data_IF_518955598587
#
_entry.id   IF_518955598587
#
_cell.length_a   1.000
_cell.length_b   1.000
_cell.length_c   1.000
_cell.angle_alpha   90.00
_cell.angle_beta   90.00
_cell.angle_gamma   90.00
#
_symmetry.space_group_name_H-M   'P 1'
#
loop_
_entity.id
_entity.type
_entity.pdbx_description
1 polymer ?
#
# COMPACT_ATOMS: atom_id res chain seq x y z
N UNK A 1 15.51 37.86 -17.86
CA UNK A 1 14.50 37.17 -18.31
C UNK A 1 13.71 35.66 -17.42
N UNK A 2 12.74 36.20 -17.13
CA UNK A 2 12.06 35.31 -16.12
C UNK A 2 11.67 34.22 -17.62
N UNK A 3 12.44 33.05 -17.17
CA UNK A 3 11.97 31.52 -17.94
C UNK A 3 10.56 31.49 -17.14
N UNK A 4 9.83 31.01 -17.33
CA UNK A 4 8.37 30.12 -16.61
C UNK A 4 8.78 28.97 -17.02
N UNK A 5 9.38 28.20 -16.58
CA UNK A 5 9.76 26.88 -16.63
C UNK A 5 7.75 26.18 -16.23
N UNK A 6 7.32 25.78 -17.77
CA UNK A 6 6.09 25.04 -17.52
C UNK A 6 6.73 23.51 -17.12
N UNK A 7 6.56 23.34 -15.92
CA UNK A 7 6.54 21.99 -15.36
C UNK A 7 5.72 21.36 -15.80
N UNK A 8 5.93 20.02 -16.37
CA UNK A 8 4.95 19.32 -16.62
C UNK A 8 4.77 18.69 -14.89
N UNK A 9 3.72 18.12 -15.09
CA UNK A 9 3.13 17.29 -13.55
C UNK A 9 2.02 15.96 -13.66
N UNK A 10 2.17 15.21 -12.95
CA UNK A 10 1.13 14.36 -12.83
C UNK A 10 0.02 14.43 -11.91
N UNK A 11 -0.92 13.70 -12.17
CA UNK A 11 -1.78 13.66 -11.03
C UNK A 11 -2.70 12.50 -10.77
N UNK A 12 -2.45 11.60 -9.20
CA UNK A 12 -2.79 10.27 -8.99
C UNK A 12 -4.56 10.86 -8.58
N UNK A 13 -5.04 9.97 -9.80
CA UNK A 13 -6.84 10.03 -10.17
C UNK A 13 -6.98 8.66 -9.29
N UNK A 14 -6.20 7.58 -8.97
CA UNK A 14 -7.12 6.64 -8.18
C UNK A 14 -5.72 5.82 -7.92
N UNK A 15 -5.42 5.36 -6.52
CA UNK A 15 -6.31 5.58 -5.40
C UNK A 15 -6.18 7.21 -5.16
N UNK A 16 -7.05 7.48 -4.46
CA UNK A 16 -7.32 9.30 -4.09
C UNK A 16 -5.74 9.50 -2.99
N UNK A 17 -5.11 10.70 -3.34
CA UNK A 17 -3.88 11.30 -2.72
C UNK A 17 -4.34 11.38 -1.60
N UNK A 18 -3.49 11.77 -0.77
CA UNK A 18 -3.29 12.78 0.45
C UNK A 18 -3.18 13.89 0.28
N UNK A 19 -2.96 14.44 -0.49
CA UNK A 19 -2.78 15.68 -1.16
C UNK A 19 -2.22 16.02 -2.74
N UNK A 20 -2.67 17.36 -3.04
CA UNK A 20 -2.20 17.70 -4.52
C UNK A 20 -1.82 19.20 -4.26
N UNK A 21 -0.48 19.68 -4.53
CA UNK A 21 0.24 21.23 -4.92
C UNK A 21 0.94 21.03 -6.13
N UNK A 22 0.42 21.43 -7.27
CA UNK A 22 1.16 21.91 -8.22
C UNK A 22 2.75 22.07 -7.46
N UNK A 23 2.80 23.53 -6.83
CA UNK A 23 4.14 24.22 -6.69
C UNK A 23 5.18 23.27 -5.49
N UNK A 24 4.13 21.91 -4.76
CA UNK A 24 5.41 21.69 -4.17
C UNK A 24 5.37 19.56 -4.33
N UNK A 25 4.99 19.24 -5.07
CA UNK A 25 4.69 18.04 -5.95
C UNK A 25 6.53 17.36 -6.34
N UNK A 26 7.51 18.61 -6.74
CA UNK A 26 8.92 17.87 -6.71
C UNK A 26 9.24 18.08 -5.00
N UNK A 27 8.49 18.22 -4.00
CA UNK A 27 8.91 18.02 -2.43
C UNK A 27 8.64 16.37 -1.73
N UNK A 28 9.60 15.87 -1.65
CA UNK A 28 9.48 14.49 -1.47
C UNK A 28 9.33 14.06 0.47
N UNK A 29 8.65 13.20 0.70
CA UNK A 29 7.90 12.05 0.27
C UNK A 29 6.78 11.95 -0.78
N UNK A 30 6.01 13.31 -0.49
CA UNK A 30 4.20 13.26 -0.76
C UNK A 30 4.21 15.05 -1.51
N UNK A 31 4.85 15.08 -2.26
CA UNK A 31 4.69 16.45 -2.58
C UNK A 31 4.60 17.61 -1.76
N UNK A 32 4.64 17.58 -0.37
CA UNK A 32 4.98 18.57 0.60
C UNK A 32 3.59 17.98 1.65
N UNK A 33 2.94 16.83 1.18
CA UNK A 33 1.87 17.01 2.28
C UNK A 33 2.53 15.94 3.51
N UNK A 34 1.90 16.09 4.60
CA UNK A 34 2.41 14.70 5.52
C UNK A 34 1.93 13.18 5.59
N UNK A 35 3.03 12.49 5.09
CA UNK A 35 2.94 11.37 4.64
C UNK A 35 2.34 10.38 5.90
N UNK A 36 2.02 10.56 7.07
CA UNK A 36 1.26 9.99 8.30
C UNK A 36 -0.32 10.81 8.16
N UNK A 37 -0.88 11.34 7.19
CA UNK A 37 -2.39 11.95 7.24
C UNK A 37 -3.42 10.54 6.68
N UNK A 38 -4.21 10.51 7.70
CA UNK A 38 -5.40 8.99 7.44
C UNK A 38 -6.52 9.80 7.14
N UNK A 39 -6.74 11.23 6.37
CA UNK A 39 -7.95 11.61 6.15
C UNK A 39 -8.94 10.54 5.43
N UNK A 40 -8.41 9.80 4.40
CA UNK A 40 -8.88 9.31 3.11
C UNK A 40 -7.84 8.06 3.10
N UNK A 41 -8.29 6.69 4.21
CA UNK A 41 -7.83 4.98 3.91
C UNK A 41 -7.92 4.53 2.83
N UNK A 42 -7.24 4.11 1.70
CA UNK A 42 -7.35 3.19 0.72
C UNK A 42 -7.29 1.91 1.36
N UNK A 43 -8.38 0.79 1.11
CA UNK A 43 -8.32 -0.12 1.72
C UNK A 43 -7.58 -1.04 0.35
N UNK A 44 -6.11 -1.30 0.59
CA UNK A 44 -5.12 -2.25 -0.97
C UNK A 44 -4.99 -3.56 -0.63
N UNK A 45 -5.69 -4.46 -1.63
CA UNK A 45 -5.57 -5.95 -1.23
C UNK A 45 -4.60 -6.04 -1.32
N UNK A 46 -3.49 -7.01 -1.11
CA UNK A 46 -2.45 -7.13 -1.55
C UNK A 46 -2.23 -8.05 -3.28
N UNK A 47 -3.62 -8.63 -3.35
CA UNK A 47 -3.65 -9.79 -4.47
C UNK A 47 -3.60 -8.31 -5.77
N UNK A 48 -3.65 -6.90 -5.48
CA UNK A 48 -3.92 -5.72 -6.49
C UNK A 48 -4.56 -4.81 -6.07
N UNK A 49 -4.10 -3.21 -6.40
CA UNK A 49 -5.26 -2.07 -6.28
C UNK A 49 -5.07 -1.64 -7.84
N UNK A 50 -5.90 -0.89 -7.96
CA UNK A 50 -5.80 -0.42 -9.73
C UNK A 50 -4.71 1.53 -8.92
N UNK A 51 -3.82 1.78 -9.68
CA UNK A 51 -3.29 3.19 -10.27
C UNK A 51 -3.75 3.52 -11.36
N UNK A 52 -4.03 4.41 -11.11
CA UNK A 52 -4.73 5.62 -12.44
C UNK A 52 -4.05 6.86 -12.14
N UNK A 53 -3.11 7.59 -12.84
CA UNK A 53 -2.29 8.56 -13.14
C UNK A 53 -3.13 9.34 -14.41
N UNK A 54 -2.72 10.71 -14.60
CA UNK A 54 -2.63 11.32 -15.60
C UNK A 54 -1.40 12.57 -15.85
N UNK A 55 -0.61 11.98 -16.63
CA UNK A 55 1.04 12.90 -16.78
C UNK A 55 0.70 13.98 -18.06
N UNK A 56 1.58 14.91 -18.04
CA UNK A 56 1.83 15.47 -18.79
C UNK A 56 3.33 15.91 -19.46
N UNK A 57 4.02 14.52 -18.85
CA UNK A 57 5.31 14.49 -19.42
C UNK A 57 5.53 13.80 -20.36
N UNK A 58 6.07 13.90 -21.35
CA UNK A 58 6.11 12.95 -22.64
C UNK A 58 6.55 11.84 -22.86
N UNK A 59 7.53 12.08 -21.77
CA UNK A 59 8.42 10.47 -21.37
C UNK A 59 8.41 10.36 -20.10
N UNK A 60 8.45 9.88 -19.05
CA UNK A 60 8.38 9.84 -17.46
C UNK A 60 8.93 8.02 -17.50
N UNK A 61 9.61 7.85 -16.07
CA UNK A 61 9.75 6.66 -15.08
C UNK A 61 9.04 6.66 -13.97
N UNK A 62 8.08 5.53 -13.28
CA UNK A 62 7.10 5.62 -12.52
C UNK A 62 7.87 4.66 -11.85
N UNK A 63 8.14 4.76 -10.41
CA UNK A 63 8.16 3.92 -9.62
C UNK A 63 7.21 4.23 -8.65
N UNK A 64 6.86 2.95 -7.79
CA UNK A 64 5.79 2.80 -6.62
C UNK A 64 6.10 2.08 -5.74
N UNK A 65 6.39 2.92 -4.66
CA UNK A 65 6.92 2.17 -3.59
C UNK A 65 5.92 2.15 -2.51
N UNK A 66 6.30 1.46 -0.99
CA UNK A 66 5.59 1.86 -0.03
C UNK A 66 6.18 1.69 1.47
N UNK A 67 5.82 2.73 2.62
CA UNK A 67 5.98 2.26 3.53
C UNK A 67 5.39 1.97 4.29
N UNK A 68 5.49 1.33 5.95
CA UNK A 68 4.61 1.08 7.16
C UNK A 68 4.80 2.60 7.67
N UNK A 69 3.55 3.17 8.54
CA UNK A 69 3.18 4.64 8.99
C UNK A 69 4.08 4.74 10.74
N UNK A 70 4.59 3.43 10.88
CA UNK A 70 5.54 3.42 11.81
C UNK A 70 6.91 3.21 11.53
N UNK A 71 7.13 3.35 9.88
CA UNK A 71 8.84 3.46 9.46
C UNK A 71 8.84 4.46 8.00
N UNK A 72 8.14 5.42 8.28
CA UNK A 72 8.22 6.27 6.98
C UNK A 72 9.67 6.77 6.50
N UNK A 73 10.92 6.39 7.05
CA UNK A 73 11.93 6.45 6.16
C UNK A 73 13.09 5.41 5.45
N UNK A 74 11.55 4.68 5.30
CA UNK A 74 11.91 2.48 4.85
C UNK A 74 11.17 2.82 3.61
N UNK A 75 11.33 3.41 2.40
CA UNK A 75 9.92 3.23 1.22
C UNK A 75 10.66 1.56 0.67
N UNK A 76 10.24 0.56 0.21
CA UNK A 76 10.14 -0.41 -0.59
C UNK A 76 9.50 -0.79 -1.79
N UNK A 77 9.91 -1.38 -2.96
CA UNK A 77 9.08 -0.52 -4.16
C UNK A 77 8.46 -2.40 -4.35
N UNK A 78 6.90 -1.79 -4.89
CA UNK A 78 6.00 -2.47 -4.89
C UNK A 78 6.18 -3.57 -5.98
N UNK A 79 6.83 -2.72 -7.35
CA UNK A 79 6.60 -3.64 -8.59
C UNK A 79 7.92 -2.81 -9.51
N UNK A 80 8.25 -3.75 -10.21
CA UNK A 80 9.32 -3.17 -11.23
C UNK A 80 8.91 -1.38 -12.21
N UNK A 81 9.88 -1.00 -12.01
CA UNK A 81 9.66 1.18 -12.70
C UNK A 81 9.14 0.66 -13.61
N UNK A 82 8.30 1.59 -13.94
CA UNK A 82 7.51 1.52 -15.56
C UNK A 82 8.23 2.54 -16.46
N UNK A 83 8.74 2.76 -17.55
CA UNK A 83 8.79 3.58 -18.63
C UNK A 83 7.05 4.00 -19.38
N UNK A 84 7.00 5.37 -19.02
CA UNK A 84 6.28 5.64 -20.43
C UNK A 84 6.25 6.42 -21.18
N UNK A 85 5.57 6.46 -22.01
CA UNK A 85 6.11 7.43 -23.54
C UNK A 85 4.38 7.93 -23.36
N UNK A 86 4.12 9.12 -24.01
CA UNK A 86 2.76 10.09 -24.19
C UNK A 86 2.20 10.19 -23.04
N UNK A 87 1.41 11.22 -23.51
CA UNK A 87 0.65 12.16 -22.28
C UNK A 87 -0.85 11.59 -22.04
N UNK A 88 -0.98 11.79 -20.66
CA UNK A 88 -2.38 11.60 -20.53
C UNK A 88 -2.79 10.35 -19.48
N UNK A 89 -3.95 9.72 -19.43
CA UNK A 89 -4.62 8.61 -18.72
C UNK A 89 -3.55 7.69 -18.60
N UNK A 90 -2.92 6.83 -17.74
CA UNK A 90 -2.10 6.15 -17.51
C UNK A 90 -2.33 4.87 -16.45
N UNK A 91 -3.02 3.67 -16.75
CA UNK A 91 -3.40 2.70 -15.72
C UNK A 91 -2.84 1.37 -15.53
N UNK A 92 -2.28 1.09 -14.66
CA UNK A 92 -2.09 -0.30 -13.78
C UNK A 92 -3.13 -0.86 -13.01
N UNK A 93 -3.62 -1.81 -13.87
CA UNK A 93 -4.77 -2.45 -13.30
C UNK A 93 -4.75 -3.09 -12.19
N UNK A 94 -3.69 -3.38 -11.77
CA UNK A 94 -3.22 -4.59 -10.56
C UNK A 94 -1.52 -3.64 -9.59
N UNK A 95 -1.65 -3.01 -8.72
CA UNK A 95 -0.31 -2.75 -8.49
C UNK A 95 -0.40 -4.02 -7.02
N UNK A 96 0.39 -4.47 -6.44
CA UNK A 96 0.49 -5.43 -5.53
C UNK A 96 0.95 -4.94 -4.44
N UNK A 97 0.17 -5.34 -3.78
CA UNK A 97 0.61 -4.91 -1.74
C UNK A 97 2.18 -6.25 -1.45
N UNK A 98 2.01 -5.32 -0.12
CA UNK A 98 2.99 -7.04 0.76
C UNK A 98 1.97 -7.80 1.69
N UNK A 99 2.26 -9.02 1.52
CA UNK A 99 1.11 -10.09 2.45
C UNK A 99 1.71 -10.03 3.93
N UNK A 100 3.33 -9.58 4.14
CA UNK A 100 3.30 -9.38 5.61
C UNK A 100 2.99 -8.15 6.48
N UNK A 101 2.45 -7.01 5.46
CA UNK A 101 2.25 -5.82 5.93
C UNK A 101 0.48 -6.09 5.57
N UNK A 102 -0.30 -6.92 5.95
CA UNK A 102 -2.04 -7.02 5.46
C UNK A 102 -1.96 -6.57 7.37
N UNK A 103 -3.04 -5.89 7.13
CA UNK A 103 -3.65 -5.49 8.76
C UNK A 103 -3.05 -4.34 9.43
N UNK A 104 -1.68 -3.83 8.37
CA UNK A 104 -1.15 -2.38 8.97
C UNK A 104 -1.45 -1.53 7.80
N UNK A 105 -1.55 -0.21 8.55
CA UNK A 105 -1.64 0.53 7.89
C UNK A 105 -0.20 1.69 6.97
N UNK A 106 -0.44 1.83 5.93
CA UNK A 106 1.13 2.01 5.08
C UNK A 106 0.60 3.19 4.60
N UNK A 107 1.72 3.98 3.74
CA UNK A 107 1.89 5.01 2.94
C UNK A 107 1.91 4.37 1.06
N UNK A 108 1.66 4.74 0.32
CA UNK A 108 1.77 3.94 -0.66
C UNK A 108 2.34 5.34 -1.63
N UNK A 109 3.82 5.77 -1.90
CA UNK A 109 4.30 6.64 -2.55
C UNK A 109 4.16 6.06 -4.36
N UNK A 110 3.94 7.27 -4.72
CA UNK A 110 4.20 7.29 -6.70
C UNK A 110 5.15 8.22 -6.69
N UNK A 111 5.96 7.85 -7.32
CA UNK A 111 6.65 9.02 -7.91
C UNK A 111 7.76 9.06 -9.85
N UNK A 112 7.20 9.98 -10.01
CA UNK A 112 7.67 9.91 -11.49
C UNK A 112 9.01 10.69 -11.95
N UNK A 113 9.98 9.91 -12.21
CA UNK A 113 10.63 10.93 -12.74
C UNK A 113 10.99 11.08 -14.76
N UNK A 114 11.30 12.21 -14.59
CA UNK A 114 11.15 13.37 -16.19
C UNK A 114 12.62 14.41 -16.16
N UNK A 115 12.44 14.77 -17.42
CA UNK A 115 13.57 15.72 -17.31
C UNK A 115 13.54 16.90 -16.45
N UNK A 116 12.59 17.52 -16.10
CA UNK A 116 12.84 18.46 -15.13
C UNK A 116 12.68 17.84 -13.70
N UNK A 117 12.83 16.58 -13.61
CA UNK A 117 13.36 16.27 -12.20
C UNK A 117 12.21 15.09 -11.32
N UNK A 118 12.15 14.89 -9.93
CA UNK A 118 11.25 14.11 -9.50
C UNK A 118 9.90 15.27 -8.94
N UNK A 119 8.96 13.83 -9.25
CA UNK A 119 7.54 14.42 -8.46
C UNK A 119 6.82 13.04 -7.75
N UNK A 120 6.58 14.05 -6.97
CA UNK A 120 5.96 12.61 -5.72
C UNK A 120 4.46 13.01 -5.44
N UNK A 121 3.80 12.02 -5.54
CA UNK A 121 1.77 12.02 -4.95
C UNK A 121 2.01 10.32 -3.75
N UNK A 122 1.38 10.57 -2.97
CA UNK A 122 1.45 9.78 -1.84
C UNK A 122 -0.08 8.72 -1.76
N UNK A 123 -0.89 8.24 -1.56
CA UNK A 123 -2.03 7.64 -1.08
C UNK A 123 -1.38 7.07 0.67
N UNK A 124 -2.76 7.26 1.04
CA UNK A 124 -2.74 6.54 2.47
C UNK A 124 -3.66 5.03 2.69
N UNK A 125 -3.19 4.31 3.38
CA UNK A 125 -3.51 2.72 2.60
C UNK A 125 -3.76 1.65 3.80
N UNK A 126 -4.44 1.18 3.89
CA UNK A 126 -4.15 -0.23 5.16
C UNK A 126 -4.05 -1.58 3.99
N UNK A 127 -3.08 -2.69 3.82
CA UNK A 127 -2.98 -3.64 3.17
C UNK A 127 -3.80 -4.57 4.13
N UNK A 128 -4.83 -4.99 2.86
CA UNK A 128 -5.68 -6.37 3.14
C UNK A 128 -5.71 -7.41 2.69
N UNK A 129 -5.95 -8.59 2.98
CA UNK A 129 -5.96 -9.88 2.53
C UNK A 129 -7.14 -9.90 1.41
N UNK A 130 -7.20 -10.75 0.34
CA UNK A 130 -8.62 -10.86 -0.99
C UNK A 130 -7.49 -10.72 -2.24
N UNK A 131 -8.73 -11.26 -3.01
CA UNK A 131 -9.02 -10.75 -4.41
C UNK A 131 -8.10 -9.64 -4.59
N UNK A 132 -7.96 -9.18 -5.73
CA UNK A 132 -7.38 -7.58 -6.72
C UNK A 132 -8.93 -7.25 -6.74
N UNK A 133 -8.68 -5.93 -6.50
CA UNK A 133 -9.86 -4.77 -6.64
C UNK A 133 -9.99 -5.01 -7.99
N UNK A 134 -11.45 -4.86 -8.58
CA UNK A 134 -11.94 -4.12 -9.62
C UNK A 134 -11.50 -3.12 -10.13
N UNK A 135 -10.87 -2.69 -10.97
CA UNK A 135 -11.03 -1.22 -11.33
C UNK A 135 -11.69 -0.70 -12.23
N UNK A 136 -12.33 0.55 -12.02
CA UNK A 136 -13.24 1.46 -12.53
C UNK A 136 -13.24 1.05 -14.03
N UNK A 137 -13.73 1.84 -15.21
CA UNK A 137 -13.82 2.06 -16.33
C UNK A 137 -13.23 3.34 -16.85
N UNK A 138 -12.79 4.23 -15.90
CA UNK A 138 -12.01 4.98 -15.85
C UNK A 138 -10.91 4.79 -15.93
N UNK A 139 -10.03 3.79 -15.28
CA UNK A 139 -8.92 3.28 -14.72
C UNK A 139 -8.66 2.45 -16.95
N UNK A 140 -7.97 3.40 -17.51
CA UNK A 140 -7.68 3.10 -18.79
C UNK A 140 -6.67 3.90 -19.41
N UNK A 141 -5.51 3.51 -20.15
CA UNK A 141 -4.40 4.00 -20.92
C UNK A 141 -4.67 5.02 -22.10
N UNK A 142 -4.15 5.99 -22.17
CA UNK A 142 -4.58 6.98 -23.53
C UNK A 142 -4.63 6.38 -25.07
N UNK A 143 -4.98 6.52 -25.72
CA UNK A 143 -4.69 6.11 -27.09
C UNK A 143 -3.14 6.75 -27.36
N UNK A 144 -2.49 5.70 -27.87
CA UNK A 144 -1.13 6.24 -28.04
C UNK A 144 -0.01 6.25 -27.11
N UNK A 145 -0.53 6.24 -25.76
CA UNK A 145 0.36 5.67 -24.96
C UNK A 145 0.71 4.63 -24.72
N UNK A 146 2.24 4.12 -24.31
CA UNK A 146 2.89 3.15 -24.41
C UNK A 146 3.83 3.12 -22.29
N UNK A 147 3.43 1.66 -22.46
CA UNK A 147 4.26 1.78 -20.87
C UNK A 147 4.99 0.61 -20.92
N UNK A 148 6.41 -0.17 -20.13
CA UNK A 148 7.18 -1.08 -20.37
C UNK A 148 7.25 -1.11 -19.06
N UNK A 149 7.72 -2.32 -18.05
CA UNK A 149 8.58 -2.80 -17.00
C UNK A 149 9.38 -2.79 -17.42
N UNK A 150 10.62 -1.86 -16.79
CA UNK A 150 11.83 -1.45 -16.85
C UNK A 150 12.52 -2.96 -15.73
N UNK A 151 13.29 -3.83 -16.68
CA UNK A 151 13.77 -5.13 -15.86
C UNK A 151 14.29 -4.76 -14.78
N UNK A 152 13.74 -5.04 -13.24
CA UNK A 152 14.38 -5.01 -11.92
C UNK A 152 15.53 -5.94 -12.20
N UNK A 153 16.81 -5.94 -11.93
CA UNK A 153 17.75 -7.09 -11.41
C UNK A 153 17.22 -7.51 -10.36
N UNK A 154 16.54 -8.33 -10.36
CA UNK A 154 16.05 -9.00 -8.69
C UNK A 154 14.36 -9.08 -8.57
N UNK A 155 13.32 -9.68 -8.96
CA UNK A 155 12.46 -10.13 -8.28
C UNK A 155 12.04 -11.59 -8.48
N UNK A 156 12.14 -12.39 -7.02
CA UNK A 156 12.00 -13.40 -6.84
C UNK A 156 10.81 -14.03 -7.89
N UNK A 157 10.94 -15.03 -8.15
CA UNK A 157 10.06 -16.01 -9.14
C UNK A 157 8.68 -16.27 -8.82
N UNK A 158 7.44 -15.89 -9.24
CA UNK A 158 6.31 -16.46 -9.31
C UNK A 158 6.30 -17.45 -10.49
N UNK A 159 6.40 -18.72 -9.93
CA UNK A 159 6.12 -19.50 -10.85
C UNK A 159 4.62 -19.82 -11.28
N UNK A 160 4.41 -18.97 -12.27
CA UNK A 160 3.09 -19.61 -13.36
C UNK A 160 3.06 -21.22 -13.10
N UNK A 161 2.36 -22.14 -12.78
CA UNK A 161 2.81 -23.59 -13.23
C UNK A 161 1.92 -23.41 -14.51
N UNK A 162 1.28 -24.63 -15.07
CA UNK A 162 0.37 -25.06 -15.68
C UNK A 162 -0.01 -26.57 -15.27
N UNK A 163 -1.17 -27.14 -15.37
CA UNK A 163 -1.82 -28.10 -14.49
C UNK A 163 -1.67 -29.71 -15.62
N UNK A 164 -1.35 -30.74 -14.67
CA UNK A 164 -1.66 -31.53 -15.14
C UNK A 164 -1.03 -32.88 -16.07
N UNK A 165 -0.51 -34.32 -15.47
CA UNK A 165 -0.52 -35.34 -16.49
C UNK A 165 -0.38 -36.40 -14.75
N UNK A 166 -1.22 -37.95 -15.14
CA UNK A 166 -1.30 -38.80 -14.17
C UNK A 166 -0.05 -39.63 -14.25
N UNK A 167 0.26 -40.13 -13.11
CA UNK A 167 0.80 -41.58 -12.99
C UNK A 167 1.05 -42.37 -11.91
N UNK A 168 0.38 -43.52 -11.49
CA UNK A 168 0.00 -44.11 -10.30
C UNK A 168 1.44 -44.78 -9.29
N UNK A 169 1.01 -44.99 -8.42
CA UNK A 169 1.97 -45.19 -6.99
C UNK A 169 2.69 -46.20 -6.48
N UNK A 170 4.23 -46.48 -6.32
CA UNK A 170 5.02 -47.21 -5.71
C UNK A 170 5.35 -46.81 -4.42
N UNK A 171 5.10 -47.93 -3.65
CA UNK A 171 5.21 -47.90 -2.11
C UNK A 171 7.41 -47.68 -1.76
N UNK A 172 7.73 -47.10 -0.20
CA UNK A 172 9.09 -47.33 0.11
C UNK A 172 8.44 -47.00 1.79
N UNK A 173 8.45 -48.01 2.51
CA UNK A 173 8.65 -47.44 4.16
C UNK A 173 9.60 -46.90 4.51
N UNK A 174 9.68 -46.39 5.59
CA UNK A 174 10.88 -46.84 6.97
C UNK A 174 10.72 -45.82 7.74
N UNK A 175 9.87 -45.87 9.00
CA UNK A 175 10.36 -46.04 10.20
C UNK A 175 11.22 -46.40 10.42
N UNK A 176 12.41 -46.19 11.76
CA UNK A 176 11.61 -46.02 13.25
C UNK A 176 11.76 -45.25 14.36
N UNK A 177 10.92 -44.78 15.11
CA UNK A 177 10.69 -44.80 16.46
C UNK A 177 11.47 -43.82 17.72
N UNK A 178 11.18 -43.75 18.83
CA UNK A 178 11.62 -42.65 19.39
C UNK A 178 12.33 -42.71 21.04
N UNK A 179 12.78 -41.54 21.31
CA UNK A 179 13.37 -42.28 22.86
C UNK A 179 13.14 -40.79 23.76
N UNK A 180 12.88 -41.02 24.39
CA UNK A 180 12.15 -40.93 26.13
C UNK A 180 13.29 -39.83 27.18
N UNK A 181 12.96 -38.75 27.83
CA UNK A 181 13.28 -38.48 29.14
C UNK A 181 13.15 -36.99 28.92
N UNK A 182 12.21 -36.76 29.89
CA UNK A 182 12.07 -36.51 31.61
C UNK A 182 12.90 -35.40 32.10
N UNK A 183 12.59 -34.80 33.39
CA UNK A 183 11.90 -34.36 34.02
C UNK A 183 11.97 -33.00 34.81
N UNK A 184 10.96 -32.21 35.30
CA UNK A 184 10.49 -31.69 36.16
C UNK A 184 10.66 -30.76 36.93
N UNK A 185 9.99 -30.31 38.09
CA UNK A 185 10.07 -28.51 38.80
C UNK A 185 9.60 -27.61 38.61
N UNK A 186 8.42 -27.00 38.56
CA UNK A 186 7.71 -27.16 39.47
C UNK A 186 8.53 -26.24 40.63
N UNK A 187 8.28 -24.62 41.31
CA UNK A 187 7.46 -24.98 42.04
C UNK A 187 7.09 -22.89 42.46
N UNK A 188 6.08 -22.23 42.58
CA UNK A 188 5.25 -21.42 43.72
C UNK A 188 5.88 -20.72 44.23
N UNK A 189 5.69 -19.10 44.53
CA UNK A 189 3.87 -18.76 44.98
C UNK A 189 4.23 -17.38 44.67
N UNK A 190 3.20 -16.28 44.31
CA UNK A 190 2.00 -16.17 45.26
C UNK A 190 2.17 -15.44 46.78
N UNK A 191 1.69 -13.97 46.38
CA UNK A 191 0.66 -13.36 47.40
C UNK A 191 0.29 -12.06 47.03
N UNK A 192 -1.05 -11.29 47.48
CA UNK A 192 -1.25 -10.10 47.36
C UNK A 192 -0.61 -8.61 47.45
N UNK A 193 -1.78 -7.61 47.00
CA UNK A 193 -2.86 -7.17 46.97
C UNK A 193 -3.20 -6.06 48.19
N UNK A 194 -3.67 -4.84 47.64
CA UNK A 194 -3.84 -4.07 48.62
C UNK A 194 -4.59 -3.18 47.78
N UNK A 195 -5.63 -2.70 47.86
CA UNK A 195 -6.93 -1.89 47.95
C UNK A 195 -6.56 -0.26 47.44
N UNK A 196 -7.52 0.41 46.69
CA UNK A 196 -8.03 1.58 46.76
C UNK A 196 -7.90 2.83 46.54
N UNK A 197 -8.96 3.19 45.30
CA UNK A 197 -9.23 4.85 44.67
C UNK A 197 -10.17 5.02 43.98
N UNK A 198 -11.63 5.19 44.94
CA UNK A 198 -12.43 5.75 44.37
C UNK A 198 -12.50 7.19 44.22
N UNK A 199 -12.46 7.85 42.79
CA UNK A 199 -12.92 9.60 43.47
C UNK A 199 -13.92 9.38 42.47
N UNK A 200 -15.12 9.94 42.96
CA UNK A 200 -15.94 10.22 42.39
C UNK A 200 -16.35 11.85 42.21
N UNK A 201 -16.40 12.60 41.39
CA UNK A 201 -16.86 13.79 40.95
C UNK A 201 -17.75 12.78 39.59
N UNK A 202 -18.87 13.63 39.31
CA UNK A 202 -19.64 14.62 40.20
C UNK A 202 -20.46 15.93 39.08
N UNK A 203 -21.53 15.35 38.47
CA UNK A 203 -22.33 15.91 37.70
C UNK A 203 -21.92 16.88 36.68
N UNK A 204 -22.19 16.86 35.36
CA UNK A 204 -23.60 17.40 34.31
C UNK A 204 -24.45 16.77 33.55
N UNK A 205 -25.78 17.30 33.34
CA UNK A 205 -26.38 17.38 32.46
C UNK A 205 -26.16 17.83 30.95
N UNK A 206 -26.78 17.09 29.47
CA UNK A 206 -26.95 17.13 28.67
C UNK A 206 -27.41 16.09 27.71
N UNK A 207 -28.73 15.82 27.87
CA UNK A 207 -29.70 15.14 27.01
C UNK A 207 -30.18 15.47 25.81
N UNK A 208 -29.56 15.69 24.54
CA UNK A 208 -29.90 15.99 23.48
C UNK A 208 -30.43 15.04 22.98
N UNK A 209 -32.49 15.29 22.54
CA UNK A 209 -33.32 14.62 21.69
C UNK A 209 -32.84 15.00 20.48
N UNK A 210 -32.38 13.97 19.62
CA UNK A 210 -32.99 14.28 17.98
C UNK A 210 -33.92 13.77 17.55
N UNK A 211 -35.40 15.06 17.39
CA UNK A 211 -35.97 14.39 16.44
C UNK A 211 -35.59 14.88 15.16
N UNK A 212 -35.84 13.76 14.22
CA UNK A 212 -35.52 13.80 13.04
C UNK A 212 -37.33 13.11 12.32
N UNK A 213 -38.23 14.76 11.77
CA UNK A 213 -39.19 13.95 11.33
C UNK A 213 -38.62 13.60 9.67
N UNK A 214 -39.20 12.76 8.99
CA UNK A 214 -39.34 12.62 7.37
C UNK A 214 -40.58 12.66 7.14
N UNK A 215 -40.98 13.69 6.35
CA UNK A 215 -42.19 14.06 5.07
C UNK A 215 -41.09 13.26 3.54
#
# INVERSE_FOLDING_TARGET
MFWILSQAHFILQTPPSIGFEDTKEGEAPCGGFDVKNRDKVTEWPINGYPVHLRSTHGRSTFTYKAALVNNTNEFVKLLPDVAQEGLGDFCLTAVPGRREWVGLEAVVQIAQEAVDGKLYQCAAVKFTDGSAFTPEASCRNQTGLKATFLATATLHSVTSAPASSSVTPTQGASSPKPSQGASSNLNIAGIAGISGGVILFGTCFGLIVYLYNWA
#
